data_IF_356122883708
#
_entry.id   IF_356122883708
#
_cell.length_a   1.000
_cell.length_b   1.000
_cell.length_c   1.000
_cell.angle_alpha   90.00
_cell.angle_beta   90.00
_cell.angle_gamma   90.00
#
_symmetry.space_group_name_H-M   'P 1'
#
loop_
_entity.id
_entity.type
_entity.pdbx_description
1 polymer ?
#
# COMPACT_ATOMS: atom_id res chain seq x y z
N UNK A 1 -6.55 -9.55 -7.66
CA UNK A 1 -5.30 -9.22 -7.88
C UNK A 1 -4.49 -8.60 -7.28
N UNK A 2 -3.40 -8.25 -6.68
CA UNK A 2 -2.88 -6.84 -6.08
C UNK A 2 -1.96 -6.27 -7.35
N UNK A 3 -2.36 -5.03 -7.01
CA UNK A 3 -1.93 -4.13 -8.31
C UNK A 3 -1.23 -3.30 -7.73
N UNK A 4 0.67 -3.14 -7.98
CA UNK A 4 1.08 -1.91 -6.85
C UNK A 4 1.80 -0.81 -8.12
N UNK A 5 1.71 -0.10 -7.69
CA UNK A 5 3.06 1.10 -8.44
C UNK A 5 3.70 1.66 -7.67
N UNK A 6 4.96 1.78 -7.69
CA UNK A 6 6.13 1.92 -7.21
C UNK A 6 7.09 3.45 -7.73
N UNK A 7 7.18 4.44 -7.24
CA UNK A 7 7.78 5.32 -7.88
C UNK A 7 8.66 6.23 -7.00
N UNK A 8 10.04 5.78 -7.13
CA UNK A 8 10.97 6.41 -5.57
C UNK A 8 10.57 5.27 -5.07
N UNK A 9 10.25 6.36 -3.28
CA UNK A 9 10.21 5.87 -2.38
C UNK A 9 8.59 6.00 -2.13
N UNK A 10 8.00 6.35 -3.15
CA UNK A 10 6.35 5.83 -3.03
C UNK A 10 6.07 4.53 -3.71
N UNK A 11 4.95 4.21 -2.54
CA UNK A 11 4.43 2.97 -3.38
C UNK A 11 2.58 3.50 -3.07
N UNK A 12 1.73 2.96 -4.20
CA UNK A 12 0.32 2.86 -4.24
C UNK A 12 0.07 1.41 -4.63
N UNK A 13 -0.78 1.03 -3.57
CA UNK A 13 -1.76 -0.22 -3.63
C UNK A 13 -3.11 -0.38 -3.74
N UNK A 14 -3.28 -1.14 -4.92
CA UNK A 14 -4.88 -1.45 -4.95
C UNK A 14 -5.03 -2.37 -4.25
N UNK A 15 -6.12 -2.36 -2.99
CA UNK A 15 -6.64 -3.45 -2.67
C UNK A 15 -7.87 -3.50 -2.53
N UNK A 16 -8.59 -4.90 -3.32
CA UNK A 16 -9.62 -5.38 -3.26
C UNK A 16 -10.58 -5.52 -1.78
N UNK A 17 -11.74 -5.45 -2.16
CA UNK A 17 -12.67 -4.95 -0.71
C UNK A 17 -12.67 -6.72 -0.22
N UNK A 18 -12.53 -7.94 -0.76
CA UNK A 18 -12.35 -8.61 0.30
C UNK A 18 -11.32 -9.22 0.40
N UNK A 19 -10.41 -8.12 0.66
CA UNK A 19 -8.73 -8.79 0.94
C UNK A 19 -8.25 -7.88 2.05
N UNK A 20 -7.85 -8.65 2.97
CA UNK A 20 -7.11 -8.41 4.42
C UNK A 20 -6.13 -7.34 4.16
N UNK A 21 -6.50 -6.21 5.01
CA UNK A 21 -4.99 -5.01 4.92
C UNK A 21 -4.21 -5.96 5.86
N UNK A 22 -4.40 -6.68 6.80
CA UNK A 22 -3.28 -7.55 7.46
C UNK A 22 -2.23 -8.37 6.25
N UNK A 23 -2.72 -9.05 5.49
CA UNK A 23 -1.95 -9.69 3.98
C UNK A 23 -1.27 -8.27 3.33
N UNK A 24 -1.38 -7.40 3.53
CA UNK A 24 -0.69 -6.58 2.82
C UNK A 24 0.69 -6.26 3.50
N UNK A 25 0.24 -5.98 4.88
CA UNK A 25 1.18 -5.23 6.03
C UNK A 25 2.56 -6.64 6.10
N UNK A 26 1.63 -7.49 6.11
CA UNK A 26 2.58 -9.02 5.89
C UNK A 26 3.77 -8.94 4.84
N UNK A 27 2.78 -8.47 3.80
CA UNK A 27 4.13 -8.60 2.15
C UNK A 27 5.27 -7.50 2.81
N UNK A 28 4.52 -6.50 2.64
CA UNK A 28 5.23 -4.95 2.99
C UNK A 28 6.32 -5.17 4.21
N UNK A 29 5.92 -5.76 5.22
CA UNK A 29 6.97 -6.27 6.42
C UNK A 29 8.02 -6.91 5.92
N UNK A 30 7.70 -8.15 4.61
CA UNK A 30 8.77 -9.06 4.51
C UNK A 30 9.38 -8.75 3.67
N UNK A 31 9.12 -7.53 2.38
CA UNK A 31 9.50 -6.59 2.08
C UNK A 31 10.74 -5.50 2.21
N UNK A 32 10.51 -5.05 3.42
CA UNK A 32 11.25 -3.57 3.83
C UNK A 32 12.19 -4.75 4.66
N UNK A 33 12.15 -5.86 5.03
CA UNK A 33 13.55 -6.65 5.83
C UNK A 33 14.45 -7.28 5.19
N UNK A 34 13.77 -7.74 3.71
CA UNK A 34 14.75 -8.37 2.56
C UNK A 34 15.48 -6.97 1.79
N UNK A 35 14.62 -6.07 1.92
CA UNK A 35 15.33 -4.64 0.73
C UNK A 35 16.18 -3.39 1.99
N UNK A 36 15.79 -3.91 3.06
CA UNK A 36 16.88 -2.91 4.20
C UNK A 36 15.82 -1.40 4.15
N UNK A 37 14.54 -1.11 3.76
CA UNK A 37 13.79 -0.54 4.03
C UNK A 37 13.02 -0.17 5.08
N UNK A 38 13.04 1.02 5.42
CA UNK A 38 11.95 1.08 6.86
C UNK A 38 10.36 2.21 6.23
N UNK A 39 9.38 1.12 6.40
CA UNK A 39 8.35 1.44 6.11
C UNK A 39 7.74 2.41 7.04
N UNK A 40 7.37 4.09 6.14
CA UNK A 40 6.82 4.73 7.30
C UNK A 40 5.42 4.61 7.18
N UNK A 41 5.02 3.96 8.39
CA UNK A 41 3.53 3.47 9.01
C UNK A 41 2.65 5.01 9.00
N UNK A 42 3.21 6.40 9.72
CA UNK A 42 3.12 7.22 9.66
C UNK A 42 2.34 8.46 8.97
N UNK A 43 3.43 7.97 7.46
CA UNK A 43 3.09 8.42 6.33
C UNK A 43 2.04 7.56 5.41
N UNK A 44 1.14 6.51 6.18
CA UNK A 44 0.41 5.50 5.06
C UNK A 44 -0.77 6.13 4.89
N UNK A 45 -1.57 6.52 4.12
CA UNK A 45 -2.79 6.97 3.75
C UNK A 45 -3.73 5.69 3.06
N UNK A 46 -4.75 5.26 3.72
CA UNK A 46 -6.11 4.29 3.45
C UNK A 46 -7.26 4.99 2.87
N UNK A 47 -7.10 5.04 1.34
CA UNK A 47 -8.54 6.04 0.58
C UNK A 47 -8.82 4.75 -0.35
N UNK A 48 -10.81 4.83 -0.26
CA UNK A 48 -11.45 4.48 -0.79
C UNK A 48 -11.33 4.92 -2.78
N UNK A 49 -11.08 4.09 -3.32
CA UNK A 49 -11.05 4.39 -4.62
C UNK A 49 -12.45 5.50 -5.35
N UNK A 50 -13.78 5.10 -4.23
CA UNK A 50 -14.47 6.40 -4.51
C UNK A 50 -14.03 7.28 -4.18
N UNK A 51 -13.47 7.62 -3.03
CA UNK A 51 -12.93 9.02 -3.03
C UNK A 51 -12.39 9.35 -3.55
N UNK A 52 -11.30 8.69 -4.13
CA UNK A 52 -10.15 9.54 -5.06
C UNK A 52 -10.76 10.03 -6.38
N UNK A 53 -11.77 9.64 -6.85
CA UNK A 53 -13.13 10.20 -8.40
C UNK A 53 -13.56 11.13 -7.88
N UNK A 54 -13.40 12.28 -6.66
CA UNK A 54 -13.87 13.43 -5.76
C UNK A 54 -12.89 14.46 -5.94
N UNK A 55 -11.65 13.63 -6.02
CA UNK A 55 -10.42 14.66 -5.63
C UNK A 55 -9.76 15.20 -7.21
N UNK A 56 -10.09 14.59 -7.98
CA UNK A 56 -9.71 14.41 -9.55
C UNK A 56 -10.64 15.75 -10.73
#
# INVERSE_FOLDING_TARGET
KLIANLFADDTTVFLAEDNELEDLENILNRWCTASTAVFNIAKMQILSILWLAWLV
#
